data_IF_950891960164
#
_entry.id   IF_950891960164
#
_cell.length_a   1.000
_cell.length_b   1.000
_cell.length_c   1.000
_cell.angle_alpha   90.00
_cell.angle_beta   90.00
_cell.angle_gamma   90.00
#
_symmetry.space_group_name_H-M   'P 1'
#
loop_
_entity.id
_entity.type
_entity.pdbx_description
1 polymer ?
#
# COMPACT_ATOMS: atom_id res chain seq x y z
N UNK A 1 -3.15 15.83 19.63
CA UNK A 1 -2.04 15.24 20.31
C UNK A 1 -1.02 14.27 19.93
N UNK A 2 0.08 14.76 19.56
CA UNK A 2 1.38 13.42 19.03
C UNK A 2 1.49 12.57 19.63
N UNK A 3 1.33 11.64 19.50
CA UNK A 3 1.85 9.62 20.15
C UNK A 3 3.25 9.64 20.56
N UNK A 4 3.72 10.08 21.77
CA UNK A 4 4.72 10.09 21.97
C UNK A 4 5.41 8.33 21.49
N UNK A 5 6.35 8.35 20.52
CA UNK A 5 6.40 7.32 20.75
C UNK A 5 7.81 6.83 21.22
N UNK A 6 7.72 6.14 22.38
CA UNK A 6 8.81 5.69 23.42
C UNK A 6 9.25 5.03 22.77
N UNK A 7 10.67 4.73 22.21
CA UNK A 7 12.12 3.71 22.21
C UNK A 7 11.92 3.34 23.15
N UNK A 8 11.39 1.94 23.57
CA UNK A 8 11.70 1.01 24.61
C UNK A 8 13.17 0.28 24.79
N UNK A 9 13.87 0.23 25.61
CA UNK A 9 15.12 -0.87 25.61
C UNK A 9 14.70 -2.22 24.98
N UNK A 10 13.95 -2.55 24.91
CA UNK A 10 13.61 -4.53 24.58
C UNK A 10 13.39 -4.14 22.80
N UNK A 11 13.05 -3.09 22.42
CA UNK A 11 13.06 -2.63 20.90
C UNK A 11 14.18 -2.25 20.24
N UNK A 12 15.18 -1.90 21.37
CA UNK A 12 16.32 -1.81 20.93
C UNK A 12 17.15 -2.99 21.16
N UNK A 13 17.22 -3.64 21.89
CA UNK A 13 17.71 -5.01 22.25
C UNK A 13 17.20 -5.85 21.09
N UNK A 14 16.14 -6.11 20.99
CA UNK A 14 15.64 -7.17 19.35
C UNK A 14 15.87 -6.46 18.33
N UNK A 15 16.44 -4.97 18.10
CA UNK A 15 17.24 -4.54 17.29
C UNK A 15 18.11 -5.37 16.54
N UNK A 16 19.41 -5.14 18.35
CA UNK A 16 20.68 -5.90 18.54
C UNK A 16 20.17 -7.45 18.40
N UNK A 17 19.73 -8.00 18.73
CA UNK A 17 19.83 -9.23 18.60
C UNK A 17 19.58 -9.95 17.12
N UNK A 18 18.72 -9.23 16.59
CA UNK A 18 19.11 -9.25 14.62
C UNK A 18 19.76 -9.09 13.94
N UNK A 19 20.78 -8.11 14.41
CA UNK A 19 21.78 -7.65 13.99
C UNK A 19 23.06 -8.53 14.22
N UNK A 20 23.50 -8.62 16.26
CA UNK A 20 24.48 -9.96 16.13
C UNK A 20 24.43 -10.98 15.21
N UNK A 21 23.50 -11.48 14.69
CA UNK A 21 23.55 -12.66 13.99
C UNK A 21 24.34 -12.59 12.70
N UNK A 22 23.38 -11.01 11.84
CA UNK A 22 23.71 -10.45 10.51
C UNK A 22 25.19 -10.52 10.39
N UNK A 23 25.51 -9.16 12.02
CA UNK A 23 27.21 -9.14 11.50
C UNK A 23 28.18 -10.12 11.87
N UNK A 24 27.89 -11.16 12.54
CA UNK A 24 28.56 -12.11 12.47
C UNK A 24 28.95 -12.77 11.05
N UNK A 25 27.22 -13.16 10.45
CA UNK A 25 27.14 -13.61 8.89
C UNK A 25 28.66 -12.62 7.98
N UNK A 26 28.22 -10.97 8.22
CA UNK A 26 29.02 -9.88 7.38
C UNK A 26 30.82 -10.35 7.91
N UNK A 27 30.95 -10.64 9.16
CA UNK A 27 32.38 -10.56 9.30
C UNK A 27 32.85 -12.16 8.69
N UNK A 28 32.19 -13.29 8.81
CA UNK A 28 32.55 -14.67 8.03
C UNK A 28 32.35 -14.60 6.64
N UNK A 29 31.40 -13.54 5.88
CA UNK A 29 31.96 -13.20 4.45
C UNK A 29 33.03 -12.30 4.18
N UNK A 30 33.27 -11.10 4.94
CA UNK A 30 34.82 -10.63 4.90
C UNK A 30 35.62 -11.21 5.60
N UNK A 31 35.84 -12.02 6.27
CA UNK A 31 37.20 -13.18 6.80
C UNK A 31 37.03 -14.10 5.63
N UNK A 32 36.30 -14.65 4.40
CA UNK A 32 35.98 -15.67 3.66
C UNK A 32 36.96 -14.71 2.38
N UNK A 33 36.73 -13.56 2.28
CA UNK A 33 36.93 -12.31 1.06
C UNK A 33 38.52 -12.00 1.04
N UNK A 34 39.00 -12.04 2.19
CA UNK A 34 40.15 -11.62 3.27
C UNK A 34 41.23 -12.27 2.98
N UNK A 35 40.74 -13.82 2.56
CA UNK A 35 41.81 -15.03 2.86
C UNK A 35 42.29 -15.46 4.40
N UNK A 36 41.76 -14.82 5.64
CA UNK A 36 41.62 -15.38 6.78
C UNK A 36 40.78 -16.70 6.83
N UNK A 37 42.00 -18.07 7.77
CA UNK A 37 41.30 -18.74 7.59
C UNK A 37 40.39 -19.34 8.73
N UNK A 38 38.94 -19.69 8.52
CA UNK A 38 38.25 -19.95 9.48
C UNK A 38 38.03 -20.70 10.63
N UNK A 39 39.55 -21.72 10.69
CA UNK A 39 40.11 -21.90 12.25
C UNK A 39 39.53 -21.56 13.52
N UNK A 40 38.69 -20.50 13.68
CA UNK A 40 39.03 -19.43 15.09
C UNK A 40 37.28 -19.83 15.60
N UNK A 41 36.29 -20.39 14.98
CA UNK A 41 35.03 -19.83 15.34
C UNK A 41 34.54 -20.94 15.77
N UNK A 42 33.42 -20.66 17.34
CA UNK A 42 32.86 -21.70 18.03
C UNK A 42 31.65 -22.08 17.22
N UNK A 43 31.67 -23.78 17.36
CA UNK A 43 30.39 -24.48 16.83
C UNK A 43 29.25 -24.79 17.84
N UNK A 44 28.35 -24.21 18.37
CA UNK A 44 27.29 -24.57 18.98
C UNK A 44 26.28 -25.19 18.24
N UNK A 45 25.70 -26.35 18.83
CA UNK A 45 24.58 -27.62 18.33
C UNK A 45 23.22 -27.14 19.19
N UNK A 46 21.95 -27.02 18.83
CA UNK A 46 20.95 -27.17 19.37
C UNK A 46 20.38 -27.75 18.14
N UNK A 47 19.57 -29.30 18.99
CA UNK A 47 19.06 -30.25 18.66
C UNK A 47 17.23 -30.08 19.17
N UNK A 48 16.78 -30.35 18.10
CA UNK A 48 15.15 -30.41 18.35
C UNK A 48 14.35 -31.48 18.58
N UNK A 49 13.66 -31.99 19.49
CA UNK A 49 13.09 -32.85 19.98
C UNK A 49 11.48 -32.35 19.56
N UNK A 50 11.04 -32.54 18.43
CA UNK A 50 9.06 -32.97 18.14
C UNK A 50 8.45 -34.19 19.16
N UNK A 51 7.35 -33.10 19.68
CA UNK A 51 6.00 -34.24 20.16
C UNK A 51 4.84 -34.33 19.01
N UNK A 52 4.14 -35.10 18.43
CA UNK A 52 2.76 -34.97 17.80
C UNK A 52 1.63 -35.34 18.88
N UNK A 53 0.44 -35.11 18.93
CA UNK A 53 -0.31 -35.50 18.91
C UNK A 53 -1.77 -34.68 18.58
N UNK A 54 -2.75 -34.80 17.69
CA UNK A 54 -3.46 -35.15 17.47
C UNK A 54 -5.28 -35.40 17.91
N UNK A 55 -6.11 -34.86 16.94
CA UNK A 55 -7.78 -35.22 17.18
C UNK A 55 -8.42 -33.61 17.43
N UNK A 56 -9.19 -33.31 16.54
CA UNK A 56 -10.39 -33.97 15.81
C UNK A 56 -11.99 -34.26 16.99
N UNK A 57 -12.95 -32.89 16.79
CA UNK A 57 -14.12 -33.24 16.79
C UNK A 57 -14.69 -32.35 16.62
N UNK A 58 -16.13 -32.68 15.13
CA UNK A 58 -17.01 -32.53 14.71
C UNK A 58 -18.64 -31.88 15.64
N UNK A 59 -19.08 -30.66 15.10
CA UNK A 59 -20.54 -30.74 15.19
C UNK A 59 -21.11 -29.50 14.42
N UNK A 60 -22.63 -30.12 13.76
CA UNK A 60 -23.39 -28.91 12.51
C UNK A 60 -24.23 -28.31 13.00
N UNK A 61 -24.25 -27.15 12.68
CA UNK A 61 -25.20 -26.31 12.44
C UNK A 61 -24.92 -25.59 11.05
N UNK A 62 -26.31 -25.35 10.60
CA UNK A 62 -27.05 -24.44 9.84
C UNK A 62 -27.19 -24.77 8.34
N UNK A 63 -27.44 -25.54 7.85
CA UNK A 63 -27.73 -26.43 5.97
C UNK A 63 -28.92 -25.25 5.24
N UNK A 64 -29.22 -24.26 5.79
CA UNK A 64 -30.05 -23.79 4.85
C UNK A 64 -29.09 -22.16 4.10
N UNK A 65 -28.01 -21.66 4.91
CA UNK A 65 -27.51 -20.85 4.47
C UNK A 65 -26.33 -21.45 3.68
N UNK A 66 -25.42 -22.67 3.62
CA UNK A 66 -25.11 -23.18 3.00
C UNK A 66 -25.47 -23.74 1.34
N UNK A 67 -26.84 -23.93 1.61
CA UNK A 67 -27.22 -24.23 0.09
C UNK A 67 -27.72 -23.13 -0.47
N UNK A 68 -28.20 -22.03 -0.04
CA UNK A 68 -27.76 -20.84 -0.81
C UNK A 68 -26.34 -20.16 -1.11
N UNK A 69 -25.81 -20.18 -0.72
CA UNK A 69 -24.05 -20.19 -0.71
C UNK A 69 -23.35 -21.39 -1.57
N UNK A 70 -23.66 -22.35 -1.78
CA UNK A 70 -23.37 -23.65 -2.55
C UNK A 70 -24.02 -23.21 -3.74
N UNK A 71 -25.41 -23.06 -3.82
CA UNK A 71 -25.86 -22.74 -5.11
C UNK A 71 -25.52 -21.61 -5.63
N UNK A 72 -25.20 -20.65 -5.12
CA UNK A 72 -24.22 -18.90 -5.82
C UNK A 72 -22.94 -19.60 -6.66
N UNK A 73 -22.26 -20.33 -5.49
CA UNK A 73 -20.73 -21.25 -5.62
C UNK A 73 -20.75 -22.08 -6.66
N UNK A 74 -21.70 -22.74 -7.22
CA UNK A 74 -22.02 -23.75 -8.04
C UNK A 74 -22.13 -23.29 -9.41
N UNK A 75 -23.07 -22.07 -9.39
CA UNK A 75 -23.25 -21.30 -10.82
C UNK A 75 -22.26 -20.87 -10.61
N UNK A 76 -21.24 -20.12 -10.10
CA UNK A 76 -19.98 -19.18 -10.41
C UNK A 76 -18.84 -20.02 -10.97
N UNK A 77 -18.51 -21.26 -10.57
CA UNK A 77 -18.05 -22.28 -10.63
C UNK A 77 -18.06 -23.23 -11.78
N UNK A 78 -19.44 -23.26 -12.05
CA UNK A 78 -19.87 -23.79 -13.72
C UNK A 78 -19.72 -23.04 -14.77
N UNK A 79 -20.32 -21.86 -14.34
CA UNK A 79 -20.09 -20.94 -15.84
C UNK A 79 -19.16 -20.53 -16.12
N UNK A 80 -17.52 -20.31 -14.99
CA UNK A 80 -16.21 -20.55 -15.27
C UNK A 80 -15.26 -21.41 -15.74
N UNK A 81 -16.03 -22.51 -15.27
CA UNK A 81 -15.30 -23.69 -15.98
C UNK A 81 -15.83 -23.97 -17.15
N UNK A 82 -17.62 -23.97 -17.27
CA UNK A 82 -17.87 -24.23 -18.79
C UNK A 82 -16.67 -22.75 -20.15
N UNK A 83 -16.73 -21.87 -19.31
CA UNK A 83 -16.23 -20.69 -20.52
C UNK A 83 -15.21 -21.07 -20.44
N UNK A 84 -14.11 -21.60 -19.83
CA UNK A 84 -12.45 -21.85 -19.87
C UNK A 84 -12.55 -23.41 -20.80
N UNK A 85 -13.38 -24.83 -20.35
CA UNK A 85 -13.76 -25.71 -21.00
C UNK A 85 -13.72 -25.33 -22.68
N UNK A 86 -14.63 -24.14 -23.07
CA UNK A 86 -15.22 -23.83 -24.27
C UNK A 86 -13.72 -23.29 -25.37
N UNK A 87 -12.91 -22.33 -24.70
CA UNK A 87 -12.01 -21.79 -25.44
C UNK A 87 -10.83 -22.04 -25.88
N UNK A 88 -10.43 -23.73 -25.97
CA UNK A 88 -9.46 -24.43 -26.82
C UNK A 88 -10.11 -23.94 -28.36
N UNK A 89 -10.79 -22.83 -28.67
CA UNK A 89 -11.44 -22.29 -30.30
C UNK A 89 -10.14 -21.51 -30.94
N UNK A 90 -9.59 -21.66 -31.75
CA UNK A 90 -8.76 -21.15 -32.57
C UNK A 90 -9.09 -19.44 -32.82
N UNK A 91 -8.33 -18.85 -32.28
CA UNK A 91 -8.72 -17.27 -31.79
C UNK A 91 -7.69 -16.40 -33.44
N UNK A 92 -8.45 -17.76 -34.46
CA UNK A 92 -7.77 -16.59 -35.47
C UNK A 92 -9.47 -16.13 -36.10
N UNK A 93 -9.50 -14.60 -36.57
CA UNK A 93 -10.20 -14.07 -37.24
C UNK A 93 -11.82 -14.21 -36.85
N UNK A 94 -12.69 -14.37 -35.76
CA UNK A 94 -13.30 -13.84 -35.19
C UNK A 94 -13.23 -12.64 -34.60
N UNK A 95 -13.95 -11.87 -34.77
CA UNK A 95 -13.83 -10.00 -33.51
C UNK A 95 -15.09 -10.48 -32.10
N UNK A 96 -14.33 -11.54 -31.61
CA UNK A 96 -15.32 -12.21 -30.74
C UNK A 96 -15.88 -10.88 -29.76
N UNK A 97 -16.83 -10.78 -29.68
CA UNK A 97 -17.78 -9.84 -29.10
C UNK A 97 -17.38 -10.28 -27.36
N UNK A 98 -16.34 -9.43 -26.47
CA UNK A 98 -16.62 -9.79 -24.74
C UNK A 98 -17.76 -9.81 -24.68
N UNK A 99 -18.50 -10.09 -23.84
CA UNK A 99 -19.61 -9.29 -22.86
C UNK A 99 -19.13 -8.08 -22.46
N UNK A 100 -19.54 -6.82 -22.86
CA UNK A 100 -19.46 -5.79 -22.48
C UNK A 100 -20.21 -5.66 -20.63
N UNK A 101 -18.78 -5.50 -19.89
CA UNK A 101 -19.22 -4.86 -18.81
C UNK A 101 -20.37 -4.19 -18.37
N UNK A 102 -20.88 -4.73 -17.74
CA UNK A 102 -21.59 -3.38 -16.79
C UNK A 102 -20.97 -2.11 -16.47
N UNK A 103 -20.97 -1.05 -17.93
CA UNK A 103 -19.95 0.06 -17.81
C UNK A 103 -20.36 0.40 -16.46
N UNK A 104 -19.67 1.33 -15.55
CA UNK A 104 -20.10 2.56 -14.97
C UNK A 104 -20.24 3.75 -15.68
N UNK A 105 -21.40 4.08 -16.07
CA UNK A 105 -21.49 5.31 -17.03
C UNK A 105 -20.92 6.22 -16.79
N UNK A 106 -20.39 6.36 -16.03
CA UNK A 106 -19.44 7.26 -15.38
C UNK A 106 -17.69 7.39 -16.13
N UNK A 107 -17.33 6.68 -16.55
CA UNK A 107 -15.85 6.56 -16.47
C UNK A 107 -15.82 5.95 -18.32
N UNK A 108 -15.24 6.60 -19.39
CA UNK A 108 -14.65 5.95 -20.32
C UNK A 108 -13.36 5.31 -20.58
N UNK A 109 -13.04 4.58 -20.41
CA UNK A 109 -11.89 3.56 -20.05
C UNK A 109 -11.42 3.24 -21.42
N UNK A 110 -10.20 3.41 -21.74
CA UNK A 110 -10.30 3.34 -23.57
C UNK A 110 -8.33 2.98 -23.20
N UNK A 111 -8.03 1.32 -23.24
CA UNK A 111 -6.86 1.20 -23.43
C UNK A 111 -5.92 1.06 -24.90
N UNK A 112 -4.96 1.33 -24.96
CA UNK A 112 -4.05 1.23 -26.19
C UNK A 112 -3.24 -0.33 -26.37
N UNK A 113 -4.06 -1.34 -26.47
CA UNK A 113 -3.35 -2.93 -26.68
C UNK A 113 -2.12 -2.90 -27.53
N UNK A 114 -1.54 -3.17 -27.35
CA UNK A 114 -0.28 -3.68 -28.05
C UNK A 114 -0.38 -4.65 -29.10
N UNK A 115 -0.36 -4.86 -30.15
CA UNK A 115 -0.50 -5.96 -30.97
C UNK A 115 0.39 -6.64 -31.22
N UNK A 116 0.48 -7.77 -30.49
CA UNK A 116 1.50 -9.31 -31.28
C UNK A 116 1.72 -10.15 -29.48
N UNK A 117 0.94 -10.79 -28.74
CA UNK A 117 1.46 -12.56 -28.74
C UNK A 117 0.04 -13.29 -28.55
N UNK A 118 0.12 -14.49 -28.75
CA UNK A 118 -1.10 -15.41 -28.30
C UNK A 118 -1.15 -15.03 -26.55
N UNK A 119 -2.38 -14.62 -26.05
CA UNK A 119 -2.66 -14.04 -24.53
C UNK A 119 -3.50 -15.19 -24.29
N UNK A 120 -2.91 -15.60 -22.71
CA UNK A 120 -3.87 -16.43 -21.97
C UNK A 120 -4.98 -15.36 -21.69
N UNK A 121 -6.16 -16.74 -21.29
CA UNK A 121 -7.63 -15.77 -20.78
C UNK A 121 -7.33 -15.90 -19.10
N UNK A 122 -8.00 -15.06 -18.23
CA UNK A 122 -8.41 -15.59 -17.25
C UNK A 122 -9.09 -15.01 -16.75
N UNK A 123 -10.41 -15.25 -15.37
CA UNK A 123 -11.54 -14.35 -15.14
C UNK A 123 -11.22 -13.52 -14.19
N UNK A 124 -11.79 -12.22 -14.17
CA UNK A 124 -11.99 -11.00 -12.91
C UNK A 124 -12.77 -11.73 -11.84
N UNK A 125 -12.20 -12.11 -10.91
CA UNK A 125 -12.79 -12.42 -9.29
C UNK A 125 -13.89 -11.46 -8.93
N UNK A 126 -13.90 -10.49 -9.37
CA UNK A 126 -14.81 -9.45 -9.53
C UNK A 126 -16.48 -9.53 -10.32
N UNK A 127 -16.38 -9.20 -11.36
CA UNK A 127 -17.15 -9.34 -12.14
C UNK A 127 -17.87 -10.87 -12.87
N UNK A 128 -16.30 -11.59 -12.92
CA UNK A 128 -16.11 -13.34 -13.50
C UNK A 128 -16.54 -13.04 -14.97
N UNK A 129 -16.17 -11.65 -15.72
CA UNK A 129 -16.04 -12.13 -16.80
C UNK A 129 -14.24 -12.39 -17.23
N UNK A 130 -13.91 -13.16 -18.27
CA UNK A 130 -12.97 -13.57 -18.86
C UNK A 130 -12.20 -12.35 -19.55
N UNK A 131 -10.89 -12.39 -19.74
CA UNK A 131 -10.33 -10.97 -19.80
C UNK A 131 -9.28 -11.45 -19.91
N UNK A 132 -7.77 -10.77 -21.30
CA UNK A 132 -6.67 -11.49 -21.57
C UNK A 132 -5.88 -11.34 -20.03
N UNK A 133 -4.77 -11.90 -19.90
CA UNK A 133 -3.87 -11.74 -18.90
C UNK A 133 -3.65 -10.54 -18.77
N UNK A 134 -3.38 -9.69 -19.28
CA UNK A 134 -2.90 -8.34 -19.56
C UNK A 134 -3.93 -7.57 -19.28
N UNK A 135 -5.54 -7.68 -19.50
CA UNK A 135 -6.22 -7.26 -19.06
C UNK A 135 -6.78 -6.95 -17.66
N UNK A 136 -5.95 -8.18 -17.14
CA UNK A 136 -6.26 -8.07 -15.15
C UNK A 136 -4.91 -7.84 -14.38
N UNK A 137 -5.11 -7.04 -13.37
CA UNK A 137 -4.00 -7.31 -11.97
C UNK A 137 -4.25 -8.33 -10.89
N UNK A 138 -3.23 -8.59 -10.40
CA UNK A 138 -3.53 -9.04 -8.78
C UNK A 138 -4.02 -8.15 -7.84
N UNK A 139 -5.11 -8.62 -7.25
CA UNK A 139 -5.21 -8.17 -6.41
C UNK A 139 -4.06 -7.50 -4.85
N UNK A 140 -4.56 -7.06 -4.21
CA UNK A 140 -3.08 -6.26 -3.23
C UNK A 140 -3.37 -7.33 -2.19
N UNK A 141 -2.10 -8.23 -1.81
CA UNK A 141 -2.06 -8.41 -0.69
C UNK A 141 -2.28 -7.47 0.85
N UNK A 142 -2.26 -6.41 0.54
CA UNK A 142 -2.56 -5.50 1.37
C UNK A 142 -4.27 -5.77 1.84
N UNK A 143 -4.75 -6.12 2.89
CA UNK A 143 -5.98 -5.93 3.25
C UNK A 143 -6.84 -4.31 2.77
N UNK A 144 -5.88 -3.43 3.57
CA UNK A 144 -6.34 -2.43 3.39
C UNK A 144 -6.53 -1.73 2.15
N UNK A 145 -6.26 -1.64 1.54
CA UNK A 145 -6.01 -1.49 0.05
C UNK A 145 -7.06 -2.11 -0.53
N UNK A 146 -7.10 -3.69 -0.80
CA UNK A 146 -8.35 -4.59 -0.88
C UNK A 146 -9.73 -3.65 -0.57
N UNK A 147 -9.76 -3.60 0.46
CA UNK A 147 -10.90 -2.94 1.24
C UNK A 147 -11.32 -1.48 0.81
N UNK A 148 -10.14 -0.61 0.25
CA UNK A 148 -10.55 0.65 -0.34
C UNK A 148 -11.25 0.16 -1.56
N UNK A 149 -10.40 -0.48 -2.35
CA UNK A 149 -10.92 -1.11 -3.67
C UNK A 149 -12.58 -1.25 -3.54
N UNK A 150 -12.86 -2.47 -2.66
CA UNK A 150 -14.32 -2.84 -2.88
C UNK A 150 -15.44 -1.55 -2.24
N UNK A 151 -14.76 -0.91 -1.23
CA UNK A 151 -15.84 0.13 -0.31
C UNK A 151 -16.40 1.24 -1.61
N UNK A 152 -14.53 1.55 -2.50
CA UNK A 152 -15.32 2.46 -3.70
C UNK A 152 -15.73 2.04 -4.36
N UNK A 153 -16.06 0.47 -5.03
CA UNK A 153 -16.71 -0.09 -5.79
C UNK A 153 -17.82 -0.39 -5.29
N UNK A 154 -18.67 -0.78 -4.16
CA UNK A 154 -20.03 -0.77 -3.66
C UNK A 154 -20.19 0.85 -3.46
N UNK A 155 -19.37 2.18 -3.25
CA UNK A 155 -19.99 3.19 -3.03
C UNK A 155 -21.04 3.63 -4.10
N UNK A 156 -20.08 2.43 -5.47
CA UNK A 156 -20.34 3.35 -7.07
C UNK A 156 -21.52 2.40 -7.60
N UNK A 157 -22.48 1.02 -6.96
CA UNK A 157 -22.99 0.34 -7.05
C UNK A 157 -22.31 -0.62 -7.96
N UNK A 158 -21.29 -0.69 -8.46
CA UNK A 158 -20.71 -1.27 -9.53
C UNK A 158 -20.15 -3.07 -8.90
N UNK A 159 -20.22 -2.94 -7.73
CA UNK A 159 -20.13 -4.50 -6.89
C UNK A 159 -21.29 -4.67 -5.88
N UNK A 160 -22.14 -5.74 -5.71
CA UNK A 160 -23.06 -6.29 -4.52
C UNK A 160 -22.43 -6.41 -3.63
N UNK A 161 -22.54 -6.09 -1.93
CA UNK A 161 -21.83 -6.22 -0.79
C UNK A 161 -21.72 -7.88 -1.11
N UNK A 162 -22.63 -8.37 -0.85
CA UNK A 162 -22.51 -9.94 -0.82
C UNK A 162 -20.98 -10.73 -1.69
N UNK A 163 -20.88 -9.89 -2.89
CA UNK A 163 -19.89 -10.13 -4.05
C UNK A 163 -18.24 -9.72 -3.39
N UNK A 164 -18.28 -8.71 -2.63
CA UNK A 164 -17.41 -8.01 -2.48
C UNK A 164 -17.21 -8.69 -1.04
N UNK A 165 -17.37 -9.43 0.17
CA UNK A 165 -17.80 -10.12 1.13
C UNK A 165 -17.04 -11.42 0.74
N UNK A 166 -17.47 -12.02 -0.18
CA UNK A 166 -16.45 -13.04 -0.84
C UNK A 166 -15.59 -13.10 -1.49
N UNK A 167 -15.45 -11.91 -2.10
CA UNK A 167 -14.14 -11.82 -2.75
C UNK A 167 -12.84 -11.52 -2.06
N UNK A 168 -13.44 -10.45 -0.97
CA UNK A 168 -12.43 -10.09 0.49
C UNK A 168 -12.19 -11.58 1.29
N UNK A 169 -13.14 -12.28 1.64
CA UNK A 169 -12.99 -13.52 2.13
C UNK A 169 -11.85 -14.22 1.23
N UNK A 170 -11.70 -14.71 0.32
CA UNK A 170 -11.03 -15.04 -0.42
C UNK A 170 -9.93 -14.23 -1.29
N UNK A 171 -9.53 -13.51 -0.70
CA UNK A 171 -8.46 -12.07 -1.38
C UNK A 171 -7.34 -12.70 -0.51
N UNK A 172 -7.41 -13.18 0.76
CA UNK A 172 -6.09 -14.36 1.45
C UNK A 172 -5.56 -15.11 0.52
N UNK A 173 -6.07 -15.38 -0.44
CA UNK A 173 -5.44 -16.36 -1.39
C UNK A 173 -4.81 -16.05 -2.56
N UNK A 174 -3.65 -15.35 -2.54
CA UNK A 174 -2.41 -15.22 -3.80
C UNK A 174 -2.73 -15.06 -4.68
N UNK A 175 -3.99 -15.57 -5.26
CA UNK A 175 -3.93 -16.04 -6.99
C UNK A 175 -5.41 -14.78 -7.16
N UNK A 176 -6.13 -14.04 -6.54
CA UNK A 176 -7.46 -13.69 -7.07
C UNK A 176 -6.76 -12.54 -8.16
N UNK A 177 -7.10 -12.24 -9.15
CA UNK A 177 -7.35 -11.57 -10.23
C UNK A 177 -8.68 -10.55 -10.31
N UNK A 178 -8.70 -9.16 -10.79
CA UNK A 178 -9.12 -8.72 -11.17
C UNK A 178 -9.36 -7.66 -12.42
N UNK A 179 -10.13 -7.35 -13.49
CA UNK A 179 -9.96 -6.61 -14.05
C UNK A 179 -9.20 -5.40 -13.56
N UNK A 180 -8.66 -4.46 -14.89
CA UNK A 180 -8.20 -3.17 -14.96
C UNK A 180 -9.10 -1.95 -14.41
N UNK A 181 -10.12 -2.00 -15.36
CA UNK A 181 -11.42 -1.51 -15.20
C UNK A 181 -11.86 -1.08 -13.91
N UNK A 182 -12.11 -2.19 -12.67
CA UNK A 182 -12.34 -2.46 -12.15
C UNK A 182 -11.66 -1.19 -10.95
N UNK A 183 -10.70 -1.48 -11.15
CA UNK A 183 -9.42 -0.76 -10.38
C UNK A 183 -9.15 0.38 -10.42
N UNK A 184 -9.17 1.07 -12.01
CA UNK A 184 -9.48 2.09 -12.75
C UNK A 184 -10.79 2.97 -11.86
N UNK A 185 -11.93 2.12 -12.22
CA UNK A 185 -12.91 2.88 -11.68
C UNK A 185 -13.19 3.36 -9.96
N UNK A 186 -12.58 2.37 -9.04
CA UNK A 186 -11.99 2.75 -7.80
C UNK A 186 -11.20 4.10 -7.94
N UNK A 187 -10.30 3.77 -8.59
CA UNK A 187 -9.30 5.56 -8.48
C UNK A 187 -9.31 6.06 -8.80
N UNK A 188 -10.29 6.33 -10.39
CA UNK A 188 -11.14 7.58 -10.59
C UNK A 188 -11.88 8.08 -9.53
N UNK A 189 -12.78 7.23 -9.14
CA UNK A 189 -13.82 7.85 -8.15
C UNK A 189 -13.28 9.14 -6.91
N UNK A 190 -12.00 8.04 -6.21
CA UNK A 190 -11.21 8.65 -5.46
C UNK A 190 -10.86 10.36 -5.67
N UNK A 191 -9.97 10.00 -7.30
CA UNK A 191 -9.59 11.18 -7.99
C UNK A 191 -10.91 12.18 -7.97
N UNK A 192 -11.84 12.08 -8.27
CA UNK A 192 -13.31 12.94 -8.30
C UNK A 192 -14.19 13.12 -7.14
N UNK A 193 -13.68 12.39 -5.70
CA UNK A 193 -14.16 12.72 -4.92
C UNK A 193 -13.34 13.88 -4.09
N UNK A 194 -12.14 13.70 -4.33
CA UNK A 194 -10.82 14.94 -4.14
C UNK A 194 -10.80 15.88 -4.51
N UNK A 195 -11.20 15.85 -5.95
CA UNK A 195 -11.41 16.89 -6.87
C UNK A 195 -12.44 17.80 -6.58
N UNK A 196 -13.13 17.67 -6.07
CA UNK A 196 -14.75 17.75 -5.65
C UNK A 196 -14.74 18.53 -4.34
N UNK A 197 -14.25 18.50 -3.28
CA UNK A 197 -13.46 18.53 -2.24
C UNK A 197 -12.56 19.82 -2.26
N UNK A 198 -11.52 19.92 -3.03
CA UNK A 198 -10.34 20.43 -2.70
C UNK A 198 -10.46 21.59 -3.87
N UNK A 199 -11.70 21.23 -5.06
CA UNK A 199 -11.51 22.18 -6.45
C UNK A 199 -10.26 21.61 -7.14
N UNK A 200 -9.28 20.51 -7.01
CA UNK A 200 -7.95 20.46 -7.73
C UNK A 200 -7.92 18.61 -7.53
N UNK A 201 -7.64 18.84 -9.10
CA UNK A 201 -7.22 16.77 -9.02
C UNK A 201 -6.07 16.25 -8.33
N UNK A 202 -6.13 15.27 -7.70
CA UNK A 202 -5.26 15.06 -6.52
C UNK A 202 -3.40 14.39 -7.47
N UNK A 203 -2.62 14.59 -8.45
CA UNK A 203 -1.89 14.89 -9.77
C UNK A 203 -0.77 14.14 -8.98
N UNK A 204 -0.47 14.41 -7.51
CA UNK A 204 0.72 14.42 -6.96
C UNK A 204 0.53 13.33 -5.65
N UNK A 205 -0.43 12.54 -5.64
CA UNK A 205 -0.91 11.70 -4.38
C UNK A 205 -1.97 12.06 -3.63
N UNK A 206 -1.95 11.41 -2.78
CA UNK A 206 -3.28 12.29 -1.63
C UNK A 206 -3.19 12.21 -0.48
N UNK A 207 -1.57 12.40 -0.17
CA UNK A 207 -0.45 12.62 1.24
C UNK A 207 -0.44 14.26 1.22
N UNK A 208 -0.71 14.79 0.08
CA UNK A 208 -0.88 16.35 0.15
C UNK A 208 -2.30 16.98 0.47
N UNK A 209 -3.52 16.54 0.11
CA UNK A 209 -4.52 16.49 0.94
C UNK A 209 -4.52 17.25 2.60
N UNK A 210 -5.70 17.82 2.74
CA UNK A 210 -5.89 18.63 4.20
C UNK A 210 -6.50 17.68 4.99
N UNK A 211 -5.90 16.73 6.44
CA UNK A 211 -6.34 16.37 7.21
C UNK A 211 -7.76 15.88 7.03
N UNK A 212 -8.83 16.54 7.65
CA UNK A 212 -9.77 16.88 7.67
C UNK A 212 -10.79 16.23 6.61
N UNK A 213 -10.14 16.15 4.96
CA UNK A 213 -10.45 16.23 3.66
C UNK A 213 -10.69 14.38 3.85
N UNK A 214 -9.18 14.21 3.87
CA UNK A 214 -8.90 12.60 4.08
C UNK A 214 -10.02 12.50 5.05
N UNK A 215 -9.81 12.35 6.18
CA UNK A 215 -10.58 11.91 7.33
C UNK A 215 -12.17 11.68 6.94
N UNK A 216 -12.85 12.74 6.21
CA UNK A 216 -13.88 12.36 5.42
C UNK A 216 -13.97 11.35 4.62
N UNK A 217 -13.52 11.22 3.60
CA UNK A 217 -12.72 10.18 2.85
C UNK A 217 -13.21 8.76 3.26
N UNK A 218 -12.35 8.57 4.63
CA UNK A 218 -12.50 7.47 5.05
C UNK A 218 -13.30 6.96 5.70
N UNK A 219 -14.16 8.06 6.47
CA UNK A 219 -15.16 8.20 6.93
C UNK A 219 -15.96 7.21 5.99
N UNK A 220 -16.34 7.95 5.19
CA UNK A 220 -17.65 7.50 3.69
C UNK A 220 -17.23 6.34 3.15
N UNK A 221 -16.02 5.57 2.95
CA UNK A 221 -15.46 4.22 2.90
C UNK A 221 -15.52 3.61 3.78
N UNK A 222 -15.88 3.54 4.91
CA UNK A 222 -15.64 2.74 6.17
C UNK A 222 -17.39 2.43 6.21
N UNK A 223 -18.09 3.38 5.74
CA UNK A 223 -19.33 3.57 5.88
C UNK A 223 -20.14 2.30 5.11
N UNK A 224 -19.32 1.96 3.93
CA UNK A 224 -19.60 1.43 2.76
C UNK A 224 -18.95 -0.25 3.38
N UNK A 225 -17.72 -0.19 3.70
CA UNK A 225 -16.75 -1.63 4.24
C UNK A 225 -17.52 -1.68 5.20
N UNK A 226 -18.09 -1.24 6.23
CA UNK A 226 -18.85 -1.68 7.40
C UNK A 226 -19.98 -2.76 6.80
N UNK A 227 -20.60 -2.73 5.92
CA UNK A 227 -21.29 -3.61 5.28
C UNK A 227 -20.84 -4.94 5.24
N UNK A 228 -19.72 -4.98 5.00
CA UNK A 228 -18.93 -6.31 4.21
C UNK A 228 -17.78 -7.05 5.55
N UNK A 229 -17.85 -6.48 6.66
CA UNK A 229 -16.39 -6.38 7.50
C UNK A 229 -16.43 -5.73 8.53
N UNK A 230 -15.73 -5.82 9.67
CA UNK A 230 -15.41 -4.70 10.97
C UNK A 230 -14.49 -4.28 11.01
N UNK A 231 -13.10 -4.46 9.67
CA UNK A 231 -11.69 -3.18 9.79
C UNK A 231 -11.80 -2.09 9.83
N UNK A 232 -11.16 -1.72 10.63
CA UNK A 232 -10.90 -0.32 10.38
C UNK A 232 -10.24 0.04 9.14
N UNK A 233 -10.36 1.23 8.51
CA UNK A 233 -9.69 1.61 7.31
C UNK A 233 -8.78 3.09 7.81
N UNK A 234 -7.74 2.91 7.41
CA UNK A 234 -6.63 4.15 7.86
C UNK A 234 -6.52 5.22 6.65
N UNK A 235 -6.15 6.12 6.75
CA UNK A 235 -5.58 7.39 5.62
C UNK A 235 -4.94 6.82 5.12
N UNK A 236 -3.71 5.87 5.90
CA UNK A 236 -2.36 5.41 4.67
C UNK A 236 -2.99 4.50 3.91
N UNK A 237 -4.30 3.44 3.99
CA UNK A 237 -4.83 2.58 3.10
C UNK A 237 -5.41 3.16 1.83
N UNK A 238 -5.97 4.38 2.15
CA UNK A 238 -6.25 5.32 1.05
C UNK A 238 -5.41 5.72 0.21
N UNK A 239 -4.71 6.25 0.97
CA UNK A 239 -3.74 7.53 -0.17
C UNK A 239 -2.73 6.58 -0.82
N UNK A 240 -2.41 5.20 0.11
CA UNK A 240 -1.75 4.34 -0.38
C UNK A 240 -2.13 3.16 -1.78
N UNK A 241 -3.40 2.77 -1.67
CA UNK A 241 -4.32 2.34 -3.13
C UNK A 241 -4.14 3.54 -4.10
N UNK A 242 -5.00 4.84 -3.90
CA UNK A 242 -4.57 5.78 -4.88
C UNK A 242 -3.22 6.31 -5.45
N UNK A 243 -1.84 6.13 -4.74
CA UNK A 243 -0.97 5.96 -5.02
C UNK A 243 -0.87 4.98 -6.50
N UNK A 244 -0.81 3.87 -5.67
CA UNK A 244 -0.87 2.75 -6.75
C UNK A 244 -1.48 2.84 -8.20
N UNK A 245 -2.63 3.51 -8.12
CA UNK A 245 -3.56 3.88 -8.99
C UNK A 245 -3.35 4.87 -10.27
N UNK A 246 -2.18 6.01 -9.67
CA UNK A 246 -2.01 7.19 -10.51
C UNK A 246 -0.71 6.71 -11.13
N UNK A 247 0.37 5.43 -10.42
CA UNK A 247 1.86 5.57 -10.93
C UNK A 247 1.33 4.14 -12.06
N UNK A 248 0.11 3.62 -11.97
CA UNK A 248 -0.22 2.35 -13.22
C UNK A 248 -0.97 2.92 -14.12
N UNK A 249 -1.68 3.92 -13.74
CA UNK A 249 -3.33 4.01 -15.01
C UNK A 249 -3.20 6.10 -15.31
N UNK A 250 -2.22 6.73 -14.85
CA UNK A 250 -2.33 8.30 -14.71
C UNK A 250 -1.37 8.96 -15.60
N UNK A 251 0.20 8.09 -14.72
CA UNK A 251 1.58 8.38 -15.64
C UNK A 251 1.82 7.23 -16.72
N UNK A 252 1.56 6.42 -17.15
CA UNK A 252 1.25 5.51 -17.77
C UNK A 252 0.33 6.43 -19.09
N UNK A 253 0.53 6.09 -20.58
CA UNK A 253 -0.26 6.98 -21.67
C UNK A 253 -0.85 5.54 -22.70
N UNK A 254 -1.03 4.44 -21.45
CA UNK A 254 -1.62 2.93 -22.07
C UNK A 254 -3.26 3.20 -21.58
N UNK A 255 -3.45 4.19 -21.02
CA UNK A 255 -4.46 4.02 -20.51
C UNK A 255 -5.27 5.50 -20.79
N UNK A 256 -6.48 5.56 -21.56
CA UNK A 256 -6.97 7.11 -21.84
C UNK A 256 -7.93 6.99 -20.96
N UNK A 257 -8.53 7.50 -19.38
CA UNK A 257 -9.80 7.61 -18.58
C UNK A 257 -10.10 9.11 -18.88
N UNK A 258 -11.43 8.91 -19.23
CA UNK A 258 -12.60 10.18 -19.73
C UNK A 258 -13.60 10.12 -18.59
N UNK A 259 -13.70 11.14 -18.11
CA UNK A 259 -14.85 11.28 -17.24
C UNK A 259 -16.37 11.53 -18.29
N UNK A 260 -17.10 11.06 -18.65
CA UNK A 260 -18.44 11.14 -19.37
C UNK A 260 -19.60 12.09 -18.38
N UNK A 261 -19.45 13.16 -18.13
CA UNK A 261 -20.18 13.70 -17.72
C UNK A 261 -21.89 13.30 -18.31
N UNK A 262 -22.30 13.02 -17.74
CA UNK A 262 -23.89 12.85 -18.18
C UNK A 262 -24.53 14.23 -17.42
N UNK A 263 -25.14 15.05 -18.70
CA UNK A 263 -25.13 16.16 -18.40
C UNK A 263 -26.74 16.79 -17.59
N UNK A 264 -27.08 15.68 -17.03
CA UNK A 264 -28.28 15.86 -15.64
C UNK A 264 -28.38 14.95 -14.26
N UNK A 265 -26.92 14.30 -14.59
CA UNK A 265 -26.77 13.74 -12.57
C UNK A 265 -26.00 14.71 -11.69
N UNK A 266 -26.43 15.64 -11.16
CA UNK A 266 -25.79 16.34 -10.27
C UNK A 266 -24.55 15.49 -9.68
N UNK A 267 -23.24 16.16 -9.40
CA UNK A 267 -22.14 15.20 -8.54
C UNK A 267 -21.98 15.36 -7.36
N UNK A 268 -23.19 15.98 -6.62
CA UNK A 268 -23.70 16.31 -4.81
C UNK A 268 -24.12 15.50 -4.98
N UNK A 269 -25.83 14.91 -5.77
CA UNK A 269 -26.21 13.23 -5.16
C UNK A 269 -25.26 12.11 -4.98
N UNK A 270 -24.12 11.79 -5.71
CA UNK A 270 -23.39 10.74 -5.80
C UNK A 270 -22.52 10.38 -4.63
N UNK A 271 -21.96 11.60 -4.19
CA UNK A 271 -20.74 11.55 -2.88
C UNK A 271 -22.12 11.83 -1.62
N UNK A 272 -23.26 11.59 -1.41
CA UNK A 272 -23.89 12.44 -0.51
C UNK A 272 -22.67 13.55 0.25
N UNK A 273 -22.46 14.53 -0.96
CA UNK A 273 -21.72 15.68 -0.59
C UNK A 273 -22.45 17.05 0.25
N UNK A 274 -24.07 16.88 0.00
CA UNK A 274 -24.61 16.88 1.30
C UNK A 274 -24.47 16.62 2.69
N UNK A 275 -24.53 15.82 2.86
CA UNK A 275 -23.72 15.01 4.42
C UNK A 275 -22.20 15.47 4.56
N UNK A 276 -21.06 15.16 3.73
CA UNK A 276 -20.10 15.99 4.10
C UNK A 276 -20.04 17.44 4.15
N UNK A 277 -20.78 18.79 2.91
CA UNK A 277 -20.71 19.53 3.48
C UNK A 277 -21.80 20.40 4.70
N UNK A 278 -22.56 19.32 4.74
CA UNK A 278 -23.27 19.84 6.67
C UNK A 278 -22.52 19.41 7.16
N UNK A 279 -21.88 18.34 7.32
CA UNK A 279 -20.78 18.18 8.25
C UNK A 279 -19.91 19.13 8.63
N UNK A 280 -18.93 19.84 7.18
CA UNK A 280 -17.75 20.55 7.54
C UNK A 280 -18.73 22.13 7.86
N UNK A 281 -19.84 22.62 7.71
CA UNK A 281 -20.85 23.69 7.72
C UNK A 281 -20.98 23.67 9.49
N UNK A 282 -21.53 22.29 10.52
CA UNK A 282 -21.47 22.35 11.56
C UNK A 282 -20.13 22.37 12.55
N UNK A 283 -19.09 21.99 11.77
CA UNK A 283 -17.57 22.01 12.81
C UNK A 283 -17.21 23.29 12.59
N UNK A 284 -17.12 24.08 11.27
CA UNK A 284 -17.54 25.64 10.73
C UNK A 284 -18.10 26.59 12.21
N UNK A 285 -19.39 25.75 12.19
CA UNK A 285 -20.24 27.04 13.24
C UNK A 285 -19.71 26.83 14.52
N UNK A 286 -19.48 25.22 14.78
CA UNK A 286 -19.28 25.08 16.50
C UNK A 286 -17.96 25.76 16.78
N UNK A 287 -17.44 26.10 15.63
CA UNK A 287 -15.11 26.78 15.76
C UNK A 287 -16.16 27.86 16.27
N UNK A 288 -16.70 28.92 15.63
CA UNK A 288 -17.54 30.31 15.95
C UNK A 288 -18.49 30.18 17.23
N UNK A 289 -19.24 28.87 17.79
CA UNK A 289 -19.71 29.55 19.38
C UNK A 289 -18.20 29.20 20.06
N UNK A 290 -17.66 28.78 19.90
CA UNK A 290 -16.63 28.63 21.13
C UNK A 290 -15.95 30.03 21.46
N UNK A 291 -15.52 30.78 20.54
CA UNK A 291 -14.58 32.33 20.20
C UNK A 291 -16.01 33.08 20.99
N UNK A 292 -17.42 32.77 20.95
CA UNK A 292 -18.14 33.87 21.53
C UNK A 292 -18.64 33.35 23.26
N UNK A 293 -18.14 32.01 23.26
CA UNK A 293 -18.45 31.45 24.72
C UNK A 293 -17.37 31.84 25.92
N UNK A 294 -15.88 32.26 25.17
CA UNK A 294 -15.00 32.57 26.09
C UNK A 294 -14.62 33.92 26.56
N UNK A 295 -15.67 34.83 25.86
CA UNK A 295 -15.86 36.11 26.73
C UNK A 295 -16.70 36.46 27.66
N UNK A 296 -17.43 35.68 28.11
CA UNK A 296 -18.25 35.71 29.19
C UNK A 296 -17.96 34.67 30.66
N UNK A 297 -16.97 34.28 30.89
CA UNK A 297 -16.81 33.81 31.86
C UNK A 297 -15.49 33.90 32.98
N UNK A 298 -15.30 35.21 33.43
CA UNK A 298 -14.90 35.39 34.74
C UNK A 298 -15.73 35.53 35.58
N UNK A 299 -15.88 34.57 36.80
CA UNK A 299 -16.85 34.54 38.03
C UNK A 299 -17.78 33.70 37.85
N UNK A 300 -17.20 32.26 38.14
CA UNK A 300 -17.78 31.33 39.75
C UNK A 300 -16.96 30.86 39.59
N UNK A 301 -16.23 30.75 41.13
CA UNK A 301 -15.63 29.94 41.98
C UNK A 301 -17.08 28.64 42.90
N UNK A 302 -16.44 27.82 42.90
CA UNK A 302 -16.65 27.02 44.32
C UNK A 302 -16.89 25.31 43.90
N UNK A 303 -15.62 24.83 44.49
CA UNK A 303 -15.87 23.45 45.57
C UNK A 303 -16.71 22.31 45.59
N UNK A 304 -16.18 20.88 45.77
CA UNK A 304 -16.99 20.04 46.48
C UNK A 304 -16.69 18.85 45.47
N UNK A 305 -15.25 17.91 45.59
CA UNK A 305 -15.45 17.20 46.87
C UNK A 305 -16.10 15.56 46.99
N UNK A 306 -15.20 14.34 47.28
CA UNK A 306 -15.37 13.19 47.38
C UNK A 306 -15.87 11.86 46.27
N UNK A 307 -15.20 11.26 45.80
CA UNK A 307 -15.04 9.60 46.23
C UNK A 307 -16.22 8.78 45.27
N UNK A 308 -15.65 8.08 44.23
CA UNK A 308 -15.53 6.60 44.43
C UNK A 308 -14.26 5.89 43.54
N UNK A 309 -13.90 4.94 44.64
CA UNK A 309 -13.23 3.57 43.90
C UNK A 309 -13.98 2.74 43.82
N UNK A 310 -14.05 1.90 43.20
CA UNK A 310 -14.48 0.60 42.91
C UNK A 310 -13.16 -0.64 42.33
N UNK A 311 -12.80 -1.45 42.53
CA UNK A 311 -11.93 -2.17 41.77
C UNK A 311 -12.48 -3.24 40.72
N UNK A 312 -12.22 -3.32 39.78
CA UNK A 312 -12.50 -4.22 38.84
C UNK A 312 -11.32 -5.34 38.24
N UNK A 313 -11.61 -6.29 38.17
CA UNK A 313 -10.37 -7.38 37.56
C UNK A 313 -10.53 -6.85 36.13
N UNK A 314 -8.94 -7.23 35.81
CA UNK A 314 -8.47 -7.64 34.66
C UNK A 314 -8.00 -9.30 34.67
N UNK A 315 -8.60 -9.79 33.89
CA UNK A 315 -8.18 -11.45 33.11
C UNK A 315 -7.02 -11.43 32.20
N UNK A 316 -5.75 -11.90 32.63
CA UNK A 316 -4.54 -12.41 31.51
C UNK A 316 -5.10 -13.04 30.32
N UNK A 317 -5.21 -12.25 29.29
CA UNK A 317 -5.44 -13.48 27.67
C UNK A 317 -3.96 -13.42 27.17
N UNK A 318 -3.74 -14.66 27.37
CA UNK A 318 -2.43 -15.18 26.30
C UNK A 318 -2.21 -14.98 24.96
N UNK A 319 -1.27 -14.64 24.46
CA UNK A 319 -1.15 -14.64 23.28
C UNK A 319 -0.77 -15.67 21.99
N UNK A 320 -1.23 -15.79 21.27
CA UNK A 320 -0.76 -16.76 20.60
C UNK A 320 0.16 -16.62 19.38
N UNK A 321 1.28 -17.38 19.85
CA UNK A 321 2.28 -17.35 18.71
C UNK A 321 2.43 -18.33 17.25
N UNK A 322 2.14 -18.10 16.20
CA UNK A 322 2.02 -18.59 14.89
C UNK A 322 3.31 -18.76 14.53
N UNK A 323 3.48 -20.10 13.94
CA UNK A 323 4.67 -20.43 13.42
C UNK A 323 4.48 -20.44 11.88
N UNK A 324 5.51 -19.54 11.56
CA UNK A 324 6.21 -19.71 9.86
C UNK A 324 6.51 -20.85 8.98
N UNK A 325 6.16 -21.62 8.19
CA UNK A 325 7.00 -22.68 7.46
C UNK A 325 6.97 -22.56 6.39
N UNK A 326 8.53 -21.50 6.20
CA UNK A 326 9.64 -21.41 4.68
C UNK A 326 9.70 -22.56 4.24
N UNK A 327 9.10 -22.46 2.13
CA UNK A 327 9.50 -23.52 2.16
C UNK A 327 10.60 -23.40 0.89
N UNK A 328 12.03 -23.85 0.95
CA UNK A 328 12.91 -23.34 0.04
C UNK A 328 12.57 -23.97 -1.09
N UNK A 329 11.98 -23.67 -2.45
CA UNK A 329 12.17 -23.97 -3.75
C UNK A 329 13.16 -23.66 -4.77
N UNK A 330 13.96 -24.15 -4.73
CA UNK A 330 15.47 -24.59 -5.79
C UNK A 330 15.09 -24.28 -7.25
N UNK A 331 15.23 -23.25 -7.36
CA UNK A 331 15.19 -23.18 -9.15
C UNK A 331 16.10 -22.83 -10.36
N UNK A 332 17.20 -23.92 -10.19
CA UNK A 332 18.23 -23.59 -11.27
C UNK A 332 17.75 -23.23 -12.51
N UNK A 333 18.71 -21.98 -13.12
CA UNK A 333 18.79 -21.25 -14.32
C UNK A 333 19.81 -21.79 -15.01
N UNK A 334 19.50 -22.41 -16.00
CA UNK A 334 20.13 -22.62 -17.52
C UNK A 334 20.36 -21.25 -18.66
N UNK A 335 20.74 -20.84 -18.50
CA UNK A 335 21.25 -19.76 -20.02
C UNK A 335 21.29 -20.42 -21.52
N UNK A 336 20.49 -19.46 -22.19
CA UNK A 336 20.66 -20.06 -23.42
C UNK A 336 21.26 -18.67 -24.39
N UNK A 337 22.02 -18.79 -25.61
CA UNK A 337 23.15 -17.77 -26.04
C UNK A 337 22.65 -16.61 -26.56
N UNK A 338 23.16 -15.70 -27.37
CA UNK A 338 22.96 -14.09 -27.35
C UNK A 338 23.39 -14.41 -28.82
N UNK A 339 22.23 -13.75 -29.84
CA UNK A 339 22.18 -14.04 -31.23
C UNK A 339 21.81 -12.68 -31.73
N UNK A 340 22.14 -12.39 -33.26
CA UNK A 340 22.50 -10.74 -33.44
C UNK A 340 21.23 -10.33 -34.26
N UNK A 341 21.46 -9.16 -34.22
CA UNK A 341 20.84 -8.17 -35.14
C UNK A 341 19.62 -7.28 -35.02
N UNK A 342 19.25 -5.92 -35.48
CA UNK A 342 18.15 -5.37 -36.04
C UNK A 342 18.02 -4.00 -35.58
N UNK A 343 18.71 -2.75 -36.54
CA UNK A 343 18.07 -1.53 -36.23
C UNK A 343 17.14 -1.31 -37.52
N UNK A 344 16.48 -0.61 -36.49
CA UNK A 344 15.05 -0.45 -36.91
C UNK A 344 14.33 0.81 -36.45
N UNK A 345 14.12 1.99 -38.34
CA UNK A 345 13.97 2.88 -37.74
C UNK A 345 13.39 3.63 -37.07
N UNK A 346 13.20 4.07 -36.11
CA UNK A 346 12.26 5.23 -35.26
C UNK A 346 11.58 6.30 -35.87
N UNK A 347 10.06 6.05 -35.89
CA UNK A 347 9.07 7.15 -36.02
C UNK A 347 9.05 8.49 -35.22
N UNK A 348 9.40 9.31 -35.70
CA UNK A 348 9.52 11.19 -35.02
C UNK A 348 8.04 10.70 -34.16
N UNK A 349 8.25 10.78 -33.02
CA UNK A 349 6.79 11.17 -31.97
C UNK A 349 7.39 12.78 -31.90
N UNK A 350 5.62 13.12 -31.63
CA UNK A 350 5.82 14.54 -31.31
C UNK A 350 6.27 14.80 -30.28
N UNK A 351 6.56 16.01 -30.18
CA UNK A 351 8.11 16.42 -28.87
C UNK A 351 6.95 16.81 -27.66
N UNK A 352 7.21 16.52 -26.84
CA UNK A 352 6.15 16.84 -25.13
C UNK A 352 6.05 17.92 -24.79
N UNK A 353 4.96 18.03 -24.35
CA UNK A 353 4.52 19.57 -23.94
C UNK A 353 5.85 20.19 -22.74
N UNK A 354 5.88 21.52 -22.80
CA UNK A 354 7.15 21.78 -21.99
C UNK A 354 6.81 21.64 -19.99
N UNK A 355 5.52 21.39 -19.96
CA UNK A 355 5.07 20.85 -18.67
C UNK A 355 5.45 19.51 -18.31
N UNK A 356 5.12 18.90 -19.45
CA UNK A 356 5.44 16.81 -19.21
C UNK A 356 6.94 16.75 -19.38
N UNK A 357 7.94 17.82 -20.16
CA UNK A 357 9.28 17.22 -20.07
C UNK A 357 9.85 17.95 -18.62
N UNK A 358 8.81 19.08 -17.95
CA UNK A 358 9.62 19.38 -16.77
C UNK A 358 9.30 18.31 -15.45
N UNK A 359 8.44 17.99 -15.85
CA UNK A 359 7.86 16.56 -14.86
C UNK A 359 8.79 15.48 -15.09
N UNK A 360 9.23 14.68 -15.90
CA UNK A 360 9.98 13.98 -16.63
C UNK A 360 10.94 14.66 -16.14
N UNK A 361 11.71 15.53 -16.05
CA UNK A 361 13.27 15.97 -16.11
C UNK A 361 13.68 15.68 -14.56
N UNK A 362 12.49 16.22 -13.48
CA UNK A 362 12.51 15.86 -12.25
C UNK A 362 12.67 14.59 -11.39
N UNK A 363 11.55 13.50 -12.19
CA UNK A 363 12.18 12.45 -11.75
C UNK A 363 12.72 11.53 -12.08
N UNK A 364 13.19 11.94 -13.03
CA UNK A 364 14.59 11.39 -13.95
C UNK A 364 15.73 12.19 -12.71
N UNK A 365 16.17 13.52 -12.81
CA UNK A 365 17.04 13.80 -11.83
C UNK A 365 16.86 13.35 -10.50
N UNK A 366 16.10 12.79 -9.80
CA UNK A 366 15.85 11.93 -8.75
C UNK A 366 16.76 10.69 -8.86
N UNK A 367 17.01 9.88 -10.16
CA UNK A 367 17.82 8.66 -10.12
C UNK A 367 19.24 8.90 -10.46
N UNK A 368 19.69 10.29 -10.40
CA UNK A 368 21.01 10.50 -10.86
C UNK A 368 21.38 11.68 -10.09
N UNK A 369 20.97 12.15 -9.12
CA UNK A 369 20.79 13.10 -7.92
C UNK A 369 20.81 12.84 -6.73
N UNK A 370 21.57 12.92 -5.64
CA UNK A 370 21.38 12.93 -3.84
C UNK A 370 20.26 13.28 -3.92
N UNK A 371 19.12 12.63 -3.06
CA UNK A 371 18.26 13.03 -2.67
C UNK A 371 18.58 14.40 -1.17
N UNK A 372 19.55 14.65 -1.09
CA UNK A 372 20.13 15.00 0.22
C UNK A 372 20.68 16.29 -0.54
N UNK A 373 21.40 16.05 -1.14
CA UNK A 373 22.40 17.39 -1.61
C UNK A 373 22.09 18.38 -2.35
N UNK A 374 21.39 17.02 -3.56
CA UNK A 374 20.73 17.69 -4.71
C UNK A 374 21.70 17.73 -5.80
N UNK A 375 22.97 17.09 -5.80
CA UNK A 375 24.40 17.30 -6.61
C UNK A 375 24.34 16.09 -7.04
N UNK A 376 24.52 16.32 -8.72
CA UNK A 376 25.20 14.85 -9.31
C UNK A 376 26.27 14.13 -8.40
N UNK A 377 25.68 13.16 -7.79
CA UNK A 377 27.02 12.68 -7.57
C UNK A 377 28.20 11.83 -7.87
N UNK A 378 29.45 12.35 -7.78
CA UNK A 378 30.84 11.97 -8.52
C UNK A 378 31.09 11.32 -7.66
N UNK A 379 30.30 10.64 -6.34
CA UNK A 379 30.77 8.99 -6.04
C UNK A 379 29.63 8.08 -5.96
N UNK A 380 29.81 6.96 -5.48
CA UNK A 380 28.38 5.81 -5.88
C UNK A 380 26.95 6.71 -5.07
N UNK A 381 26.19 5.84 -5.92
CA UNK A 381 24.51 6.31 -5.69
C UNK A 381 24.31 5.28 -4.68
N UNK A 382 24.21 5.31 -3.35
CA UNK A 382 22.95 3.92 -2.93
C UNK A 382 21.57 4.07 -3.30
N UNK A 383 20.97 3.25 -4.05
CA UNK A 383 19.52 3.10 -3.50
C UNK A 383 19.56 2.85 -1.73
N UNK A 384 18.22 3.28 -1.44
CA UNK A 384 17.82 3.40 0.43
C UNK A 384 17.06 1.81 0.72
N UNK A 385 17.15 1.15 1.55
CA UNK A 385 16.67 0.23 1.59
C UNK A 385 15.22 -0.22 1.55
N UNK A 386 14.57 -1.27 0.92
CA UNK A 386 13.64 -1.33 0.87
C UNK A 386 12.82 -0.95 2.20
N UNK A 387 13.18 -1.61 3.41
CA UNK A 387 12.40 -1.57 4.98
C UNK A 387 12.85 -0.08 5.18
N UNK A 388 11.31 0.43 5.65
CA UNK A 388 11.00 1.66 6.45
C UNK A 388 12.07 1.61 7.51
N UNK A 389 12.17 0.84 8.78
CA UNK A 389 13.13 1.20 9.25
C UNK A 389 14.43 1.69 9.71
N UNK A 390 14.88 1.17 8.23
CA UNK A 390 16.03 1.34 7.85
C UNK A 390 16.31 2.35 7.70
N UNK A 391 15.24 3.12 6.70
CA UNK A 391 15.41 4.41 6.15
C UNK A 391 14.82 5.56 7.44
N UNK A 392 14.39 5.38 8.15
CA UNK A 392 13.96 5.75 9.78
C UNK A 392 15.50 6.22 10.63
N UNK A 393 16.09 5.20 10.45
CA UNK A 393 17.23 5.21 11.00
C UNK A 393 18.01 5.68 10.37
N UNK A 394 18.33 5.76 9.24
CA UNK A 394 19.31 6.29 8.46
C UNK A 394 19.06 7.83 8.56
N UNK A 395 17.60 8.47 8.61
CA UNK A 395 17.16 10.09 8.47
C UNK A 395 17.43 10.37 9.81
N UNK A 396 16.95 9.67 10.91
CA UNK A 396 17.53 9.53 12.39
C UNK A 396 18.93 10.39 12.37
N UNK A 397 19.74 9.58 11.91
CA UNK A 397 21.24 9.78 12.02
C UNK A 397 21.50 11.32 11.41
N UNK A 398 20.82 11.28 10.07
CA UNK A 398 21.19 12.58 9.13
C UNK A 398 20.94 14.22 9.92
N UNK A 399 19.69 13.82 10.78
CA UNK A 399 19.05 14.94 11.97
C UNK A 399 20.45 14.78 12.83
N UNK A 400 20.40 14.17 13.84
CA UNK A 400 21.35 14.03 14.34
C UNK A 400 22.69 14.67 14.33
N UNK A 401 23.44 14.25 13.20
CA UNK A 401 24.46 14.80 12.53
C UNK A 401 24.38 16.54 12.28
N UNK A 402 23.09 16.99 12.26
CA UNK A 402 22.32 18.48 11.43
C UNK A 402 23.07 18.53 10.23
N UNK A 403 22.72 17.13 9.09
CA UNK A 403 23.08 17.66 7.55
C UNK A 403 21.85 17.64 7.37
N UNK A 404 20.65 17.61 7.95
CA UNK A 404 19.31 17.64 7.34
C UNK A 404 18.24 18.07 8.47
N UNK A 405 17.59 19.18 8.54
CA UNK A 405 17.01 19.32 9.77
C UNK A 405 15.36 18.09 9.40
N UNK A 406 14.78 18.40 10.95
CA UNK A 406 13.26 16.80 10.73
C UNK A 406 12.28 16.96 9.71
N UNK A 407 11.89 18.55 9.43
CA UNK A 407 11.73 19.28 7.81
C UNK A 407 11.46 18.12 6.39
N UNK A 408 13.25 18.08 6.75
CA UNK A 408 13.73 17.37 5.31
C UNK A 408 13.85 16.36 5.34
N UNK A 409 14.32 15.73 6.58
CA UNK A 409 13.93 14.23 6.83
C UNK A 409 12.51 13.37 6.76
N UNK A 410 11.29 14.42 7.16
CA UNK A 410 10.08 14.18 6.59
C UNK A 410 9.78 14.19 4.93
N UNK A 411 9.92 14.85 4.79
CA UNK A 411 10.01 15.23 3.11
C UNK A 411 10.74 13.90 2.35
N UNK A 412 12.28 14.04 2.97
CA UNK A 412 12.95 12.51 2.41
C UNK A 412 12.89 11.56 2.71
N UNK A 413 11.59 10.70 3.84
CA UNK A 413 11.27 9.89 4.06
C UNK A 413 10.13 9.29 3.20
N UNK A 414 9.35 10.60 2.93
CA UNK A 414 8.51 10.42 1.59
C UNK A 414 9.02 10.49 0.24
N UNK A 415 9.61 11.23 -0.01
CA UNK A 415 10.95 10.96 -1.27
C UNK A 415 11.19 9.35 -1.75
N UNK A 416 11.88 8.77 -0.60
CA UNK A 416 12.45 7.63 -0.36
C UNK A 416 11.21 6.32 -0.79
N UNK A 417 10.34 6.42 -0.28
CA UNK A 417 9.20 5.63 0.28
C UNK A 417 8.12 5.32 -1.53
N UNK A 418 8.84 6.34 -2.26
CA UNK A 418 8.17 6.71 -3.36
C UNK A 418 8.59 6.89 -4.30
N UNK A 419 9.60 7.66 -4.20
CA UNK A 419 10.18 7.94 -5.77
C UNK A 419 11.61 7.29 -6.00
N UNK A 420 11.70 6.11 -5.52
CA UNK A 420 13.29 5.39 -5.10
C UNK A 420 14.25 6.53 -5.44
N UNK A 421 14.81 7.86 -4.40
CA UNK A 421 15.55 8.46 -4.24
C UNK A 421 16.74 7.96 -4.05
N UNK A 422 17.92 8.23 -4.35
CA UNK A 422 19.05 7.86 -4.34
C UNK A 422 19.53 8.67 -3.33
N UNK A 423 20.99 7.90 -2.37
CA UNK A 423 21.66 9.00 -1.85
C UNK A 423 23.01 8.49 -1.63
N UNK A 424 23.60 9.56 -1.85
CA UNK A 424 25.31 9.73 -2.07
C UNK A 424 26.06 8.71 -0.93
N UNK A 425 27.37 8.32 -1.32
CA UNK A 425 28.05 7.59 -0.24
C UNK A 425 28.24 8.67 0.78
N UNK A 426 28.58 10.01 0.43
CA UNK A 426 28.95 10.60 1.09
C UNK A 426 28.19 10.97 2.31
N UNK A 427 26.60 10.71 2.60
CA UNK A 427 25.62 11.19 3.07
C UNK A 427 25.38 9.77 3.75
N UNK A 428 25.59 8.62 3.36
CA UNK A 428 25.00 7.53 4.06
C UNK A 428 26.12 7.29 4.83
N UNK A 429 27.53 7.21 4.29
CA UNK A 429 28.68 6.80 5.36
C UNK A 429 28.42 8.30 6.55
N UNK A 430 28.02 9.69 6.55
CA UNK A 430 28.54 10.27 7.51
C UNK A 430 27.04 9.81 8.36
N UNK A 431 26.16 9.42 7.98
CA UNK A 431 24.71 8.99 9.32
C UNK A 431 25.19 7.98 9.63
N UNK A 432 25.91 6.85 9.15
CA UNK A 432 26.49 5.75 9.66
C UNK A 432 27.76 5.78 10.63
N UNK A 433 28.35 7.15 10.32
CA UNK A 433 29.61 7.31 11.47
C UNK A 433 28.80 7.71 12.56
N UNK A 434 27.89 8.69 11.94
CA UNK A 434 27.09 9.29 13.45
C UNK A 434 26.21 8.26 14.14
N UNK A 435 26.04 7.51 14.09
CA UNK A 435 25.11 6.01 14.12
C UNK A 435 26.19 5.37 15.19
N UNK A 436 27.30 5.13 15.00
CA UNK A 436 28.32 4.43 15.66
C UNK A 436 28.95 5.81 17.05
N UNK A 437 28.79 6.66 16.45
CA UNK A 437 29.36 7.79 17.54
C UNK A 437 28.42 7.24 18.53
N UNK A 438 27.10 7.94 18.45
CA UNK A 438 26.07 7.42 19.40
C UNK A 438 25.79 6.53 20.03
N UNK A 439 26.24 4.53 19.42
CA UNK A 439 26.19 3.99 20.34
C UNK A 439 27.56 3.52 21.70
N UNK A 440 28.48 4.44 20.69
CA UNK A 440 29.58 4.58 21.73
C UNK A 440 29.04 5.42 23.26
N UNK A 441 28.72 6.59 22.91
CA UNK A 441 28.63 7.03 23.61
C UNK A 441 27.23 6.91 24.67
N UNK A 442 26.39 6.17 24.01
CA UNK A 442 25.20 5.64 24.71
C UNK A 442 25.88 4.13 25.87
N UNK A 443 26.86 3.72 25.36
CA UNK A 443 27.53 2.45 26.03
C UNK A 443 28.74 3.33 27.13
N UNK A 444 29.08 4.50 27.04
CA UNK A 444 30.14 4.92 27.97
C UNK A 444 29.39 5.55 29.34
N UNK A 445 28.15 6.07 28.83
CA UNK A 445 27.49 6.60 29.34
C UNK A 445 26.67 5.21 30.63
N UNK A 446 26.61 4.43 30.42
CA UNK A 446 25.69 3.08 30.93
C UNK A 446 27.05 2.68 31.77
N UNK A 447 28.01 3.15 31.34
CA UNK A 447 29.80 2.56 32.15
C UNK A 447 29.76 3.33 33.04
N UNK A 448 29.18 4.47 33.11
CA UNK A 448 29.49 6.00 33.98
C UNK A 448 28.24 6.18 34.84
N UNK A 449 27.21 5.83 34.25
CA UNK A 449 26.13 5.57 35.36
C UNK A 449 25.83 4.09 36.35
#
# INVERSE_FOLDING_TARGET
>A
MAKHIEITEELVEQFYNNYEVKLNVIHRLIARDTGKDESETPKDNVCDVLKDESSSVTQPHDTISEVIEAIVKCHYKRTVVDAMATTEIQLADSSGSFAPIPTCPRWLIQRKRPENKRESLTACGLCGCVRLVVDVRKASAKVGRTNVLLACLMRQGLVHPTLAATFRKDATHPQKRLCHEHFIHAGAYLAAAVRTLTGHYPGVGLWTIPADIMGNIVAILQDHLDIITRDVLHAYDVASFFNDYLLKYIETEEWKITEVLHSGIELSTILDLDGLTKRRVVLENNEKMEEDANNEELFSNNTGDQSKEDPLFCKVEKDEQSDIIIIDEQRSASEPPQNSSKQCDKPQLAAPTARESLQQEIIESWKTRCGVCYQRATTGLRKPSTIRNYNIVLLACMVMDNTIDISEATDLMWKISFFNVVICDKHFIAAVSSFHCFQIFTSLWYLVT
#
